data_IF_695125234519
#
_entry.id   IF_695125234519
#
_cell.length_a   1.000
_cell.length_b   1.000
_cell.length_c   1.000
_cell.angle_alpha   90.00
_cell.angle_beta   90.00
_cell.angle_gamma   90.00
#
_symmetry.space_group_name_H-M   'P 1'
#
loop_
_entity.id
_entity.type
_entity.pdbx_description
1 polymer ?
#
# COMPACT_ATOMS: atom_id res chain seq x y z
N UNK A 1 3.56 -18.61 21.77
CA UNK A 1 4.18 -16.73 21.86
C UNK A 1 4.54 -16.53 20.91
N UNK A 2 4.17 -15.94 19.50
CA UNK A 2 4.63 -15.61 18.40
C UNK A 2 5.78 -14.07 18.85
N UNK A 3 6.81 -14.17 18.12
CA UNK A 3 7.41 -13.10 18.43
C UNK A 3 7.12 -11.72 17.94
N UNK A 4 7.22 -10.42 18.72
CA UNK A 4 7.17 -9.55 18.62
C UNK A 4 7.32 -8.79 17.17
N UNK A 5 6.52 -8.17 16.25
CA UNK A 5 7.09 -7.53 15.15
C UNK A 5 7.19 -5.94 15.35
N UNK A 6 8.31 -5.09 14.33
CA UNK A 6 9.18 -4.32 15.14
C UNK A 6 7.98 -3.58 14.00
N UNK A 7 7.58 -2.43 14.67
CA UNK A 7 7.11 -1.23 13.89
C UNK A 7 7.92 -0.03 13.45
N UNK A 8 8.13 0.20 12.40
CA UNK A 8 9.30 1.29 11.56
C UNK A 8 8.60 2.13 11.56
N UNK A 9 8.68 3.15 12.52
CA UNK A 9 7.96 5.31 12.25
C UNK A 9 6.80 4.65 13.33
N UNK A 10 7.25 3.78 14.38
CA UNK A 10 5.73 3.58 15.46
C UNK A 10 4.91 5.19 16.09
N UNK A 11 5.54 6.14 15.77
CA UNK A 11 4.93 7.43 16.00
C UNK A 11 4.09 8.29 15.04
N UNK A 12 4.83 7.37 13.92
CA UNK A 12 3.70 7.98 12.90
C UNK A 12 2.03 7.66 13.16
N UNK A 13 1.43 8.31 12.56
CA UNK A 13 0.08 8.53 12.60
C UNK A 13 -1.02 6.86 12.12
N UNK A 14 0.03 6.80 11.09
CA UNK A 14 -1.02 5.09 10.69
C UNK A 14 -0.38 4.34 11.37
N UNK A 15 0.87 4.77 11.98
CA UNK A 15 1.86 3.00 12.94
C UNK A 15 0.98 2.97 14.23
N UNK A 16 0.25 4.21 14.96
CA UNK A 16 0.08 4.44 16.00
C UNK A 16 -1.64 3.78 15.91
N UNK A 17 -2.48 3.95 14.83
CA UNK A 17 -3.57 3.26 14.39
C UNK A 17 -3.49 1.37 14.18
N UNK A 18 -1.83 1.48 13.69
CA UNK A 18 -1.94 -0.17 13.69
C UNK A 18 -1.42 -0.82 15.19
N UNK A 19 -0.91 -0.27 15.96
CA UNK A 19 -0.44 -0.31 17.26
C UNK A 19 -1.44 -0.16 18.31
N UNK A 20 -2.82 0.35 18.22
CA UNK A 20 -4.34 -0.23 18.47
C UNK A 20 -4.99 -1.04 18.43
N UNK A 21 -4.69 -1.60 16.76
CA UNK A 21 -5.48 -2.73 16.09
C UNK A 21 -4.77 -3.93 16.62
N UNK A 22 -3.20 -4.17 16.60
CA UNK A 22 -2.82 -5.49 17.60
C UNK A 22 -3.48 -4.99 18.57
N UNK A 23 -3.18 -3.98 19.48
CA UNK A 23 -3.72 -4.58 20.71
C UNK A 23 -4.97 -5.00 21.17
N UNK A 24 -6.49 -4.69 20.10
CA UNK A 24 -7.41 -5.27 20.34
C UNK A 24 -7.58 -6.84 19.53
N UNK A 25 -5.99 -7.05 19.17
CA UNK A 25 -5.59 -8.73 19.02
C UNK A 25 -4.67 -9.09 19.27
N UNK A 26 -4.74 -8.65 20.77
CA UNK A 26 -3.52 -9.41 21.93
C UNK A 26 -2.07 -9.62 21.04
N UNK A 27 -1.49 -8.95 19.63
CA UNK A 27 -0.47 -9.01 19.41
C UNK A 27 0.32 -7.77 20.09
N UNK A 28 1.88 -8.11 19.93
CA UNK A 28 2.50 -7.24 20.71
C UNK A 28 4.04 -6.74 19.33
N UNK A 29 4.46 -5.93 19.82
CA UNK A 29 5.74 -4.94 19.10
C UNK A 29 6.59 -4.37 19.51
N UNK A 30 7.28 -4.09 19.24
CA UNK A 30 8.73 -3.27 19.35
C UNK A 30 8.53 -2.35 18.31
N UNK A 31 8.27 -0.98 19.53
CA UNK A 31 8.35 0.38 18.52
C UNK A 31 10.09 0.68 18.06
N UNK A 32 10.13 1.19 16.40
CA UNK A 32 11.60 1.36 15.63
C UNK A 32 11.24 3.10 15.57
N UNK A 33 12.29 4.03 15.52
CA UNK A 33 12.10 4.95 15.18
C UNK A 33 13.40 6.11 15.65
N UNK A 34 13.18 7.39 14.98
CA UNK A 34 14.69 7.88 15.36
C UNK A 34 14.85 9.21 16.55
N UNK A 35 13.25 9.17 17.27
CA UNK A 35 13.25 9.93 17.99
C UNK A 35 12.87 9.37 19.52
N UNK A 36 14.00 9.22 20.49
CA UNK A 36 13.54 8.26 21.76
C UNK A 36 12.13 8.73 22.65
N UNK A 37 12.19 10.26 22.49
CA UNK A 37 10.78 10.55 23.08
C UNK A 37 9.51 10.26 23.36
N UNK A 38 9.95 10.23 21.40
CA UNK A 38 8.76 10.48 20.65
C UNK A 38 8.20 8.60 20.96
N UNK A 39 9.08 7.48 20.75
CA UNK A 39 8.89 5.95 21.00
C UNK A 39 8.58 5.84 22.08
N UNK A 40 9.08 6.64 23.38
CA UNK A 40 8.78 6.42 25.05
C UNK A 40 7.54 6.80 25.03
N UNK A 41 6.34 7.95 24.59
CA UNK A 41 5.18 8.21 24.52
C UNK A 41 4.57 7.48 23.98
N UNK A 42 4.78 6.13 22.70
CA UNK A 42 4.31 5.10 22.24
C UNK A 42 4.23 3.88 22.93
N UNK A 43 5.27 4.00 23.82
CA UNK A 43 5.53 2.78 24.79
C UNK A 43 4.61 3.33 25.92
N UNK A 44 4.48 3.88 26.61
CA UNK A 44 3.31 4.50 27.40
C UNK A 44 2.04 4.27 27.19
N UNK A 45 1.79 4.89 25.80
CA UNK A 45 0.28 4.52 25.48
C UNK A 45 -0.03 3.66 25.05
N UNK A 46 0.74 2.42 24.63
CA UNK A 46 0.38 1.22 24.18
C UNK A 46 0.96 -0.22 24.92
N UNK A 47 0.08 -0.64 25.85
CA UNK A 47 0.47 -1.55 26.98
C UNK A 47 0.94 -2.93 26.14
N UNK A 48 0.71 -3.35 24.88
CA UNK A 48 1.24 -4.61 23.68
C UNK A 48 3.02 -3.96 23.18
N UNK A 49 3.45 -2.39 23.64
CA UNK A 49 4.58 -2.14 23.20
C UNK A 49 5.12 -2.57 24.22
N UNK A 50 6.35 -3.69 23.91
CA UNK A 50 6.71 -4.56 24.73
C UNK A 50 8.44 -4.44 24.83
N UNK A 51 9.00 -3.09 23.77
CA UNK A 51 10.06 -2.75 23.82
C UNK A 51 10.28 -1.12 22.61
N UNK A 52 11.19 -0.58 23.13
CA UNK A 52 11.61 0.52 21.83
C UNK A 52 13.13 0.04 21.61
N UNK A 53 13.32 0.66 20.23
CA UNK A 53 14.74 1.13 19.59
C UNK A 53 14.50 1.64 19.08
N UNK A 54 15.73 3.10 18.99
CA UNK A 54 16.25 4.19 18.56
C UNK A 54 17.20 3.97 17.29
N UNK A 55 16.53 4.24 16.23
CA UNK A 55 17.33 3.74 14.89
C UNK A 55 17.21 4.55 13.58
N UNK A 56 17.51 5.04 12.67
CA UNK A 56 17.53 5.49 11.36
C UNK A 56 17.95 3.99 10.40
N UNK A 57 16.56 3.74 9.87
CA UNK A 57 16.60 2.56 9.53
C UNK A 57 16.92 2.92 7.42
N UNK A 58 17.23 4.23 7.27
CA UNK A 58 18.13 4.90 6.44
C UNK A 58 19.69 4.13 6.43
N UNK A 59 19.92 4.37 7.21
CA UNK A 59 21.65 3.59 7.84
C UNK A 59 21.74 2.34 8.19
N UNK A 60 22.32 1.27 7.57
CA UNK A 60 22.17 -0.14 7.27
C UNK A 60 23.37 -0.38 8.24
N UNK A 61 24.04 0.46 9.09
CA UNK A 61 24.56 0.64 10.48
C UNK A 61 23.94 0.19 11.90
N UNK A 62 22.44 1.10 11.72
CA UNK A 62 21.24 1.22 12.79
C UNK A 62 20.79 0.17 12.26
N UNK A 63 20.20 -0.77 11.27
CA UNK A 63 19.44 -2.07 11.56
C UNK A 63 20.14 -3.10 11.48
N UNK A 64 21.09 -3.39 12.57
CA UNK A 64 21.10 -4.75 13.14
C UNK A 64 20.32 -5.46 13.94
N UNK A 65 19.35 -4.77 14.73
CA UNK A 65 18.39 -5.63 15.33
C UNK A 65 17.41 -6.32 14.45
N UNK A 66 17.37 -6.03 13.09
CA UNK A 66 16.73 -7.25 12.38
C UNK A 66 17.04 -8.50 12.56
N UNK A 67 16.66 -9.54 12.65
CA UNK A 67 17.00 -11.36 12.75
C UNK A 67 16.61 -12.15 11.70
N UNK A 68 17.26 -12.80 11.59
CA UNK A 68 16.27 -14.27 10.58
C UNK A 68 14.81 -14.18 11.28
N UNK A 69 14.43 -14.69 10.72
CA UNK A 69 12.70 -14.40 11.18
C UNK A 69 11.77 -13.83 11.84
N UNK A 70 12.74 -12.48 12.19
CA UNK A 70 11.77 -11.18 12.32
C UNK A 70 10.67 -11.09 11.63
N UNK A 71 9.37 -10.31 11.94
CA UNK A 71 8.58 -9.52 10.97
C UNK A 71 9.15 -7.72 11.34
N UNK A 72 9.28 -7.37 10.43
CA UNK A 72 9.46 -5.79 9.99
C UNK A 72 7.96 -5.21 9.38
N UNK A 73 7.13 -4.25 9.98
CA UNK A 73 6.11 -3.61 9.38
C UNK A 73 6.54 -1.95 9.45
N UNK A 74 6.99 -1.56 8.15
CA UNK A 74 7.43 -0.51 8.04
C UNK A 74 6.09 0.14 7.74
N UNK A 75 5.92 1.21 8.46
CA UNK A 75 4.98 2.44 8.61
C UNK A 75 5.88 3.67 8.14
N UNK A 76 7.30 4.14 8.00
CA UNK A 76 8.07 5.43 7.47
C UNK A 76 7.79 5.27 6.30
N UNK A 77 7.25 6.09 5.70
CA UNK A 77 7.51 6.63 4.38
C UNK A 77 8.05 8.39 4.22
N UNK A 78 8.23 8.81 3.35
CA UNK A 78 8.58 8.43 1.96
C UNK A 78 9.19 6.58 1.54
N UNK A 79 8.47 5.83 1.17
CA UNK A 79 9.25 4.69 1.19
C UNK A 79 10.50 4.26 0.71
N UNK A 80 10.41 5.06 -0.90
CA UNK A 80 11.59 4.99 -1.91
C UNK A 80 12.62 5.77 -1.39
N UNK A 81 12.81 6.38 -0.29
CA UNK A 81 13.51 7.08 0.45
C UNK A 81 14.29 6.47 1.70
N UNK A 82 13.17 5.82 1.89
CA UNK A 82 13.88 5.53 3.49
C UNK A 82 13.52 3.57 3.81
N UNK A 83 12.90 3.19 2.77
CA UNK A 83 12.93 1.94 2.70
C UNK A 83 13.93 0.72 2.46
N UNK A 84 14.47 1.32 0.83
CA UNK A 84 15.56 0.47 0.37
C UNK A 84 16.48 -0.16 1.33
N UNK A 85 17.16 0.56 1.64
CA UNK A 85 18.47 -0.36 3.18
C UNK A 85 17.92 -1.64 3.83
N UNK A 86 16.78 -1.12 4.45
CA UNK A 86 15.64 -1.96 5.36
C UNK A 86 15.18 -2.92 5.40
N UNK A 87 14.73 -3.22 3.46
CA UNK A 87 14.18 -4.43 2.48
C UNK A 87 15.80 -5.13 2.82
N UNK A 88 16.42 -4.64 1.79
CA UNK A 88 18.40 -5.04 1.59
C UNK A 88 18.43 -6.02 2.62
N UNK A 89 18.04 -5.61 4.04
CA UNK A 89 18.96 -6.06 5.31
C UNK A 89 17.71 -7.13 5.31
N UNK A 90 16.53 -6.94 5.78
CA UNK A 90 15.36 -7.93 6.00
C UNK A 90 15.73 -9.53 5.00
N UNK A 91 15.73 -9.34 3.71
CA UNK A 91 16.17 -10.38 2.67
C UNK A 91 17.27 -11.09 3.08
N UNK A 92 18.34 -10.45 3.40
CA UNK A 92 19.88 -10.57 3.52
C UNK A 92 19.90 -11.65 4.80
N UNK A 93 19.28 -11.07 5.66
CA UNK A 93 19.47 -12.01 6.99
C UNK A 93 18.18 -12.54 7.33
N UNK A 94 17.23 -13.31 6.49
CA UNK A 94 16.16 -14.02 6.43
C UNK A 94 15.10 -13.41 7.14
N UNK A 95 15.06 -12.03 7.44
CA UNK A 95 13.90 -11.32 7.87
C UNK A 95 12.05 -11.15 7.13
N UNK A 96 11.66 -11.15 7.32
CA UNK A 96 10.05 -10.47 6.55
C UNK A 96 9.71 -9.30 6.80
N UNK A 97 9.18 -8.49 5.66
CA UNK A 97 9.17 -7.74 5.18
C UNK A 97 7.81 -6.80 5.05
N UNK A 98 7.00 -6.33 5.66
CA UNK A 98 5.59 -5.69 5.31
C UNK A 98 5.58 -4.44 5.33
N UNK A 99 4.88 -3.33 4.29
CA UNK A 99 4.88 -2.03 4.06
C UNK A 99 3.51 -1.33 3.75
N UNK A 100 3.12 -0.34 4.06
CA UNK A 100 1.67 0.49 3.65
C UNK A 100 2.08 1.46 2.41
N UNK A 101 3.50 1.31 1.87
CA UNK A 101 3.33 2.34 0.55
C UNK A 101 2.48 2.22 -0.93
N UNK A 102 2.18 3.37 -1.28
CA UNK A 102 1.40 3.81 -2.14
C UNK A 102 2.95 3.98 -3.27
N UNK A 103 3.83 3.85 -3.25
CA UNK A 103 4.97 4.20 -4.33
C UNK A 103 5.09 2.71 -5.24
N UNK A 104 5.16 3.12 -6.53
CA UNK A 104 5.25 2.29 -7.52
C UNK A 104 6.65 1.67 -8.02
N UNK A 105 7.49 3.08 -7.59
CA UNK A 105 9.01 2.92 -7.57
C UNK A 105 9.84 1.49 -6.66
N UNK A 106 9.68 1.83 -5.54
CA UNK A 106 9.79 0.74 -4.40
C UNK A 106 9.83 -0.66 -4.65
N UNK A 107 8.19 -0.48 -4.57
CA UNK A 107 8.00 -1.98 -5.45
C UNK A 107 8.19 -2.35 -6.56
N UNK A 108 8.44 -1.84 -7.98
CA UNK A 108 9.51 -2.46 -8.55
C UNK A 108 10.89 -3.20 -8.48
N UNK A 109 11.41 -1.96 -7.81
CA UNK A 109 12.65 -1.98 -7.25
C UNK A 109 13.10 -3.41 -6.96
N UNK A 110 11.78 -3.79 -5.40
CA UNK A 110 12.09 -5.06 -5.01
C UNK A 110 11.73 -6.56 -5.69
N UNK A 111 10.86 -6.28 -7.02
CA UNK A 111 10.83 -7.14 -8.16
C UNK A 111 11.91 -7.06 -8.64
N UNK A 112 12.58 -6.42 -9.25
CA UNK A 112 14.30 -6.58 -10.00
C UNK A 112 14.74 -7.22 -9.01
N UNK A 113 15.37 -6.49 -7.70
CA UNK A 113 16.80 -6.82 -7.26
C UNK A 113 16.41 -7.72 -5.97
N UNK A 114 15.23 -8.26 -5.60
CA UNK A 114 14.76 -8.72 -4.12
C UNK A 114 14.62 -10.03 -4.54
N UNK A 115 13.62 -10.07 -5.51
CA UNK A 115 12.35 -11.36 -5.62
C UNK A 115 13.40 -12.89 -5.53
N UNK A 116 14.66 -12.80 -6.21
CA UNK A 116 15.26 -14.48 -6.33
C UNK A 116 15.52 -14.37 -4.88
N UNK A 117 16.64 -13.19 -4.18
CA UNK A 117 17.08 -14.03 -2.95
C UNK A 117 16.17 -14.15 -1.81
N UNK A 118 14.74 -13.12 -1.67
CA UNK A 118 13.81 -13.46 -0.69
C UNK A 118 13.40 -14.83 -0.95
N UNK A 119 13.07 -15.15 -2.24
CA UNK A 119 12.44 -16.92 -2.26
C UNK A 119 13.57 -18.02 -1.50
N UNK A 120 14.77 -17.73 -2.35
CA UNK A 120 16.20 -18.32 -1.80
C UNK A 120 16.10 -18.16 -0.24
N UNK A 121 15.74 -17.41 0.49
CA UNK A 121 15.95 -16.91 1.95
C UNK A 121 14.37 -17.06 2.74
N UNK A 122 13.55 -17.84 1.73
CA UNK A 122 12.70 -18.27 2.50
C UNK A 122 11.29 -16.99 3.43
N UNK A 123 11.98 -15.49 2.82
CA UNK A 123 11.31 -14.52 3.28
C UNK A 123 10.06 -13.95 2.27
N UNK A 124 9.27 -13.37 3.08
CA UNK A 124 7.78 -12.88 2.24
C UNK A 124 8.43 -11.25 2.33
N UNK A 125 8.33 -10.64 1.05
CA UNK A 125 8.20 -9.19 0.62
C UNK A 125 7.45 -8.55 0.25
N UNK A 126 6.28 -8.36 1.35
CA UNK A 126 4.81 -8.07 1.05
C UNK A 126 4.40 -6.35 1.07
N UNK A 127 5.09 -5.52 0.00
CA UNK A 127 4.76 -4.13 -0.16
C UNK A 127 3.14 -4.37 -0.34
N UNK A 128 2.93 -2.39 0.02
CA UNK A 128 1.19 -1.77 -0.25
C UNK A 128 0.06 -2.52 0.82
N UNK A 129 0.74 -3.14 1.63
CA UNK A 129 -0.41 -3.53 2.83
C UNK A 129 -1.24 -2.08 3.42
N UNK A 130 -1.90 -1.21 2.21
CA UNK A 130 -2.40 -0.61 2.47
C UNK A 130 -4.10 -0.41 2.11
N UNK A 131 -4.79 0.09 1.93
CA UNK A 131 -6.58 0.48 1.49
C UNK A 131 -5.94 0.46 0.03
N UNK A 132 -5.48 1.55 -0.12
CA UNK A 132 -5.81 1.65 -1.75
C UNK A 132 -5.23 0.51 -2.71
N UNK A 133 -4.52 -0.18 -2.42
CA UNK A 133 -3.64 -1.25 -2.98
C UNK A 133 -3.99 -2.29 -2.52
N UNK A 134 -4.07 -2.76 -1.16
CA UNK A 134 -4.18 -3.91 -0.86
C UNK A 134 -5.95 -4.74 -1.04
N UNK A 135 -6.71 -3.32 -1.02
CA UNK A 135 -7.67 -3.95 -1.44
C UNK A 135 -8.35 -3.58 -3.12
N UNK A 136 -7.24 -3.13 -3.82
CA UNK A 136 -7.38 -3.57 -5.11
C UNK A 136 -7.42 -4.65 -5.59
N UNK A 137 -6.18 -5.39 -5.11
CA UNK A 137 -5.39 -6.46 -5.07
C UNK A 137 -6.32 -7.67 -4.68
N UNK A 138 -6.91 -7.56 -3.28
CA UNK A 138 -7.91 -8.35 -3.27
C UNK A 138 -8.96 -8.58 -4.20
N UNK A 139 -9.58 -7.02 -4.48
CA UNK A 139 -10.47 -7.34 -5.84
C UNK A 139 -10.64 -8.02 -6.77
N UNK A 140 -9.25 -7.84 -7.48
CA UNK A 140 -8.72 -8.70 -8.81
C UNK A 140 -8.54 -9.70 -8.53
N UNK A 141 -8.13 -10.35 -6.97
CA UNK A 141 -7.92 -12.14 -7.37
C UNK A 141 -9.48 -12.36 -6.89
N UNK A 142 -10.69 -11.98 -6.17
CA UNK A 142 -11.93 -12.01 -6.25
C UNK A 142 -12.24 -12.00 -8.00
N UNK A 143 -12.14 -11.08 -8.47
CA UNK A 143 -12.87 -11.21 -10.27
C UNK A 143 -11.91 -12.04 -10.78
N UNK A 144 -10.84 -12.53 -10.23
CA UNK A 144 -10.23 -13.81 -11.12
C UNK A 144 -10.38 -15.30 -10.85
N UNK A 145 -11.21 -15.33 -9.84
CA UNK A 145 -12.28 -16.82 -9.69
C UNK A 145 -12.84 -16.82 -10.83
N UNK A 146 -13.68 -15.88 -11.36
CA UNK A 146 -14.46 -15.88 -12.22
C UNK A 146 -14.05 -15.69 -13.87
N UNK A 147 -12.99 -15.36 -13.75
CA UNK A 147 -12.46 -15.12 -15.17
C UNK A 147 -11.67 -15.99 -15.82
N UNK A 148 -11.21 -16.36 -17.02
CA UNK A 148 -10.53 -16.80 -17.78
C UNK A 148 -9.36 -16.43 -18.03
N UNK A 149 -8.32 -16.29 -16.62
CA UNK A 149 -6.89 -15.86 -16.95
C UNK A 149 -5.98 -15.68 -18.44
N UNK A 150 -6.62 -16.67 -19.11
CA UNK A 150 -5.73 -16.70 -20.10
C UNK A 150 -5.96 -15.74 -20.99
N UNK A 151 -7.44 -15.36 -21.05
CA UNK A 151 -8.07 -14.41 -21.76
C UNK A 151 -7.86 -12.72 -21.58
N UNK A 152 -7.08 -12.98 -20.49
CA UNK A 152 -6.95 -11.18 -19.32
C UNK A 152 -6.32 -10.77 -20.24
N UNK A 153 -6.74 -9.26 -21.12
CA UNK A 153 -6.36 -8.32 -21.70
C UNK A 153 -5.77 -7.22 -20.99
N UNK A 154 -6.72 -6.96 -19.67
CA UNK A 154 -6.84 -5.01 -19.25
C UNK A 154 -7.20 -5.54 -17.53
N UNK A 155 -6.16 -4.84 -16.73
CA UNK A 155 -6.51 -4.82 -15.20
C UNK A 155 -6.66 -3.27 -14.90
N UNK A 156 -7.68 -2.62 -14.71
CA UNK A 156 -7.95 -1.36 -14.13
C UNK A 156 -8.50 -1.24 -13.12
N UNK A 157 -8.23 -0.50 -12.30
CA UNK A 157 -8.76 0.38 -11.05
C UNK A 157 -9.25 1.76 -10.98
N UNK A 158 -10.44 2.22 -9.85
CA UNK A 158 -10.88 3.34 -10.02
C UNK A 158 -10.91 3.77 -8.73
N UNK A 159 -10.75 4.54 -8.45
CA UNK A 159 -11.30 5.35 -7.39
C UNK A 159 -11.75 6.30 -7.11
N UNK A 160 -13.22 6.53 -6.51
CA UNK A 160 -13.93 7.25 -6.30
C UNK A 160 -13.91 7.79 -4.71
N UNK A 161 -13.14 8.74 -4.33
CA UNK A 161 -12.73 9.17 -3.24
C UNK A 161 -13.24 10.58 -2.63
N UNK A 162 -14.20 10.51 -1.64
CA UNK A 162 -14.96 12.21 -0.82
C UNK A 162 -14.05 12.37 -0.70
N UNK A 163 -14.33 13.64 0.72
CA UNK A 163 -13.55 14.44 1.15
C UNK A 163 -12.19 13.81 1.92
N UNK A 164 -11.43 14.38 1.54
CA UNK A 164 -10.15 13.46 2.04
C UNK A 164 -9.28 14.47 3.29
N UNK A 165 -9.09 14.08 4.41
CA UNK A 165 -8.22 14.91 5.08
C UNK A 165 -6.80 14.14 5.40
N UNK A 166 -5.61 14.24 5.23
CA UNK A 166 -4.70 13.29 4.58
C UNK A 166 -3.77 13.90 5.94
N UNK A 167 -2.91 12.66 6.45
CA UNK A 167 -1.68 12.48 7.09
C UNK A 167 -0.45 13.31 6.50
N UNK A 168 0.08 13.48 7.85
CA UNK A 168 1.65 14.24 7.02
C UNK A 168 2.55 13.70 5.84
N UNK A 169 2.40 12.49 6.57
CA UNK A 169 3.15 11.27 5.86
C UNK A 169 2.44 11.20 4.09
N UNK A 170 1.41 10.99 4.27
CA UNK A 170 0.93 10.72 3.11
C UNK A 170 0.77 11.87 2.08
N UNK A 171 0.55 13.07 2.85
CA UNK A 171 0.81 14.70 1.86
C UNK A 171 2.26 14.37 1.23
N UNK A 172 3.27 14.32 2.27
CA UNK A 172 4.83 14.28 1.88
C UNK A 172 4.96 12.86 1.03
N UNK A 173 4.53 11.82 0.82
CA UNK A 173 4.75 11.04 -0.20
C UNK A 173 3.76 11.35 -1.49
N UNK A 174 2.54 12.02 -1.31
CA UNK A 174 2.42 12.31 -2.29
C UNK A 174 2.88 13.60 -3.20
N UNK A 175 3.60 14.65 -2.75
CA UNK A 175 4.39 15.69 -3.07
C UNK A 175 5.78 15.21 -3.56
N UNK A 176 6.29 13.59 -3.14
CA UNK A 176 7.17 13.18 -3.67
C UNK A 176 7.13 12.38 -4.94
N UNK A 177 5.48 12.07 -5.32
CA UNK A 177 5.37 11.03 -6.36
C UNK A 177 5.92 11.43 -7.34
N UNK A 178 5.66 12.87 -7.36
CA UNK A 178 6.10 13.94 -9.00
C UNK A 178 7.93 13.43 -9.54
N UNK A 179 8.59 13.37 -8.12
CA UNK A 179 9.89 13.09 -8.54
C UNK A 179 10.49 11.61 -8.73
N UNK A 180 9.66 10.46 -8.66
CA UNK A 180 9.79 8.65 -8.85
C UNK A 180 9.63 8.93 -10.36
N UNK A 181 9.60 8.03 -10.89
CA UNK A 181 9.00 7.07 -12.53
C UNK A 181 8.14 6.50 -11.59
N UNK A 182 6.85 6.62 -12.64
CA UNK A 182 5.99 5.98 -12.45
C UNK A 182 5.15 6.00 -13.93
N UNK A 183 4.47 4.44 -13.48
CA UNK A 183 4.06 3.30 -14.41
C UNK A 183 2.99 3.15 -14.91
N UNK A 184 2.04 2.95 -15.84
CA UNK A 184 1.14 1.92 -16.36
C UNK A 184 1.59 0.73 -17.02
N UNK A 185 0.96 -0.79 -17.86
CA UNK A 185 1.43 -1.56 -18.63
C UNK A 185 0.52 -1.02 -19.47
N UNK A 186 1.55 -0.96 -20.89
CA UNK A 186 0.81 -1.09 -22.38
C UNK A 186 1.63 -1.97 -22.83
N UNK A 187 0.87 -3.24 -23.82
CA UNK A 187 1.40 -4.15 -25.03
C UNK A 187 2.66 -5.23 -23.92
N UNK A 188 2.02 -5.70 -22.99
CA UNK A 188 2.22 -6.42 -21.77
C UNK A 188 3.71 -5.74 -21.35
N UNK A 189 4.03 -4.66 -21.21
CA UNK A 189 5.15 -3.43 -20.72
C UNK A 189 5.52 -2.43 -19.73
N UNK A 190 6.27 -2.86 -19.36
CA UNK A 190 6.17 -1.22 -17.72
C UNK A 190 6.35 -0.29 -19.07
N UNK A 191 5.46 1.22 -19.02
CA UNK A 191 6.06 2.53 -19.91
C UNK A 191 5.50 3.79 -18.98
N UNK A 192 6.63 4.72 -19.21
CA UNK A 192 6.15 5.79 -18.14
C UNK A 192 5.15 6.53 -18.39
N UNK A 193 4.16 6.53 -17.24
CA UNK A 193 3.32 7.37 -17.46
C UNK A 193 3.24 8.48 -17.56
N UNK A 194 2.37 8.82 -18.93
CA UNK A 194 2.29 10.04 -19.48
C UNK A 194 0.57 10.28 -18.78
N UNK A 195 0.77 12.57 -18.72
CA UNK A 195 -0.34 12.43 -18.23
C UNK A 195 -1.66 12.47 -19.27
N UNK A 196 -2.38 11.72 -18.94
CA UNK A 196 -3.50 10.98 -19.96
C UNK A 196 -5.03 10.69 -19.34
N UNK A 197 -5.63 11.17 -20.05
CA UNK A 197 -7.67 10.85 -20.02
C UNK A 197 -7.83 9.43 -19.80
N UNK A 198 -7.90 8.79 -18.95
CA UNK A 198 -8.59 7.38 -19.36
C UNK A 198 -10.00 7.44 -19.96
N UNK A 199 -10.20 6.44 -21.16
CA UNK A 199 -10.87 5.72 -21.38
C UNK A 199 -11.93 4.86 -20.65
N UNK A 200 -13.49 5.08 -20.00
CA UNK A 200 -13.41 4.84 -19.12
C UNK A 200 -14.67 3.68 -19.61
N UNK A 201 -15.04 2.48 -19.24
CA UNK A 201 -15.95 1.38 -20.22
C UNK A 201 -17.08 2.05 -19.54
N UNK A 202 -18.14 1.49 -20.35
CA UNK A 202 -19.50 1.64 -20.41
C UNK A 202 -20.25 1.06 -19.46
N UNK A 203 -19.75 0.24 -18.69
CA UNK A 203 -20.34 -0.52 -17.44
C UNK A 203 -20.08 0.18 -16.25
N UNK A 204 -19.17 1.10 -16.11
CA UNK A 204 -18.77 1.80 -14.65
C UNK A 204 -19.69 3.11 -15.02
N UNK A 205 -20.27 3.63 -13.66
CA UNK A 205 -21.01 4.50 -12.68
C UNK A 205 -20.49 5.65 -13.17
N UNK A 206 -19.45 6.03 -13.75
CA UNK A 206 -19.08 7.33 -14.30
C UNK A 206 -18.19 7.51 -15.47
N UNK A 207 -18.13 8.84 -15.90
CA UNK A 207 -17.55 9.20 -17.54
C UNK A 207 -15.95 9.38 -17.37
N UNK A 208 -15.67 9.78 -16.40
CA UNK A 208 -14.38 10.73 -16.52
C UNK A 208 -13.09 9.82 -15.57
N UNK A 209 -12.42 9.37 -15.86
CA UNK A 209 -11.02 8.62 -14.78
C UNK A 209 -9.91 9.86 -15.46
N UNK A 210 -8.92 10.02 -14.46
CA UNK A 210 -7.50 9.79 -15.03
C UNK A 210 -6.58 9.05 -14.13
N UNK A 211 -5.88 8.86 -14.86
CA UNK A 211 -4.95 7.55 -14.41
C UNK A 211 -3.66 8.51 -13.32
N UNK A 212 -3.40 7.47 -12.40
CA UNK A 212 -2.70 7.78 -11.10
C UNK A 212 -1.36 6.57 -11.11
N UNK A 213 -0.14 7.46 -10.28
CA UNK A 213 0.53 5.72 -10.22
C UNK A 213 0.15 4.99 -9.07
N UNK A 214 -0.10 3.69 -9.02
CA UNK A 214 -0.46 3.06 -7.57
C UNK A 214 0.09 2.02 -8.09
N UNK A 215 0.65 0.99 -6.70
CA UNK A 215 1.72 -0.05 -7.01
C UNK A 215 0.86 -1.32 -7.48
N UNK A 216 -0.89 -1.46 -7.83
CA UNK A 216 -1.32 -2.85 -7.84
C UNK A 216 -1.08 -2.78 -9.69
N UNK A 217 -0.55 -1.41 -10.24
CA UNK A 217 -0.47 -2.00 -11.62
C UNK A 217 0.81 -2.76 -11.53
N UNK A 218 2.52 -2.59 -10.75
CA UNK A 218 3.34 -3.08 -10.55
C UNK A 218 2.97 -4.88 -10.30
N UNK A 219 2.05 -4.98 -9.45
CA UNK A 219 0.83 -6.75 -9.64
C UNK A 219 0.78 -6.80 -10.01
N UNK A 220 -0.19 -6.36 -10.76
CA UNK A 220 -0.92 -6.69 -12.19
C UNK A 220 -0.08 -7.21 -13.63
N UNK A 221 1.18 -6.25 -13.27
CA UNK A 221 2.36 -6.68 -14.50
C UNK A 221 2.99 -7.76 -14.07
N UNK A 222 3.38 -8.18 -12.85
CA UNK A 222 4.52 -8.91 -12.40
C UNK A 222 3.47 -10.53 -12.47
N UNK A 223 2.04 -10.45 -11.69
CA UNK A 223 1.79 -11.65 -11.96
C UNK A 223 0.89 -12.10 -12.63
N UNK A 224 0.05 -11.24 -13.68
CA UNK A 224 -0.68 -11.47 -14.56
C UNK A 224 0.14 -11.05 -16.23
N UNK A 225 1.07 -10.53 -16.38
CA UNK A 225 1.40 -9.74 -17.37
C UNK A 225 -0.09 -9.47 -18.59
N UNK A 226 -0.84 -8.88 -18.13
CA UNK A 226 -1.55 -8.08 -19.27
C UNK A 226 -1.44 -7.70 -20.45
N UNK A 227 -2.12 -6.98 -21.25
CA UNK A 227 -1.68 -6.13 -22.15
C UNK A 227 -2.13 -5.01 -21.90
N UNK A 228 -2.74 -4.56 -20.85
CA UNK A 228 -2.94 -3.28 -20.41
C UNK A 228 -3.10 -3.30 -18.52
N UNK A 229 -2.43 -2.17 -17.94
CA UNK A 229 -2.86 -2.22 -16.78
C UNK A 229 -2.70 -0.41 -16.26
N UNK A 230 -3.76 0.26 -15.46
CA UNK A 230 -3.54 0.78 -14.77
C UNK A 230 -4.60 1.57 -13.92
N UNK A 231 -4.02 2.16 -12.90
CA UNK A 231 -4.83 3.16 -11.81
C UNK A 231 -5.55 4.42 -12.30
N UNK A 232 -6.52 4.73 -12.00
CA UNK A 232 -7.89 6.00 -11.74
C UNK A 232 -8.01 6.74 -10.45
N UNK A 233 -7.87 7.97 -10.46
CA UNK A 233 -8.96 8.46 -9.82
C UNK A 233 -10.02 8.96 -10.61
N UNK A 234 -11.24 8.42 -10.16
CA UNK A 234 -12.75 8.92 -10.84
C UNK A 234 -12.63 10.57 -10.85
N UNK A 235 -13.58 11.33 -12.11
CA UNK A 235 -13.01 12.50 -11.75
C UNK A 235 -14.64 13.36 -11.74
N UNK A 236 -15.18 13.64 -10.56
CA UNK A 236 -16.72 14.30 -10.54
C UNK A 236 -16.61 15.63 -10.87
N UNK A 237 -17.87 16.52 -11.19
CA UNK A 237 -17.78 17.62 -11.70
C UNK A 237 -17.76 18.54 -10.77
N UNK A 238 -17.66 18.26 -9.75
CA UNK A 238 -17.50 19.20 -8.19
C UNK A 238 -15.87 18.75 -7.39
N UNK A 239 -15.38 17.66 -8.13
CA UNK A 239 -13.95 17.13 -7.86
C UNK A 239 -12.90 18.15 -7.61
N UNK A 240 -12.59 18.69 -6.55
CA UNK A 240 -10.85 19.61 -6.32
C UNK A 240 -10.14 18.68 -7.28
N UNK A 241 -10.07 18.97 -9.02
CA UNK A 241 -9.07 19.06 -9.52
C UNK A 241 -7.36 19.09 -8.99
N UNK A 242 -7.20 20.09 -8.69
CA UNK A 242 -6.05 19.77 -7.62
C UNK A 242 -5.02 18.95 -6.63
N UNK A 243 -5.81 18.05 -6.68
CA UNK A 243 -5.55 16.45 -6.19
C UNK A 243 -5.01 15.83 -7.33
N UNK A 244 -5.79 15.85 -8.42
CA UNK A 244 -5.61 15.52 -9.66
C UNK A 244 -4.42 15.87 -10.73
N UNK A 245 -3.78 17.19 -10.72
CA UNK A 245 -2.92 17.98 -11.17
C UNK A 245 -1.65 17.89 -10.83
N UNK A 246 -1.24 17.21 -9.42
CA UNK A 246 0.07 17.30 -9.18
C UNK A 246 1.36 15.73 -9.93
N UNK A 247 0.72 14.92 -9.95
CA UNK A 247 1.23 13.86 -10.82
C UNK A 247 1.54 14.22 -12.53
N UNK A 248 1.50 15.05 -12.88
CA UNK A 248 1.69 15.81 -13.97
C UNK A 248 3.47 16.28 -14.34
N UNK A 249 3.82 16.64 -13.79
CA UNK A 249 5.40 16.78 -13.56
C UNK A 249 6.06 15.83 -13.29
N UNK A 250 6.16 14.64 -14.21
CA UNK A 250 6.78 13.55 -13.86
C UNK A 250 8.70 14.22 -14.79
N UNK A 251 9.40 13.62 -13.96
CA UNK A 251 11.07 13.28 -14.34
C UNK A 251 11.85 14.06 -14.15
N UNK A 252 11.67 15.07 -13.19
CA UNK A 252 12.66 16.21 -12.82
C UNK A 252 13.02 15.81 -11.95
N UNK A 253 14.53 15.34 -12.09
CA UNK A 253 15.55 14.54 -10.76
C UNK A 253 16.25 16.04 -10.18
N UNK A 254 14.90 16.26 -9.47
CA UNK A 254 15.79 17.50 -8.93
C UNK A 254 15.95 17.25 -7.29
N UNK A 255 17.02 16.41 -6.81
CA UNK A 255 17.13 16.11 -5.75
C UNK A 255 16.97 17.33 -4.23
N UNK A 256 17.71 18.35 -4.92
CA UNK A 256 17.68 19.60 -3.68
C UNK A 256 15.95 19.80 -3.57
N UNK A 257 15.34 20.06 -4.92
CA UNK A 257 13.75 19.90 -4.32
C UNK A 257 13.53 19.23 -3.52
N UNK A 258 13.76 17.95 -3.79
CA UNK A 258 13.09 16.45 -3.03
C UNK A 258 13.83 16.69 -1.35
N UNK A 259 14.65 16.84 -1.15
CA UNK A 259 15.28 17.33 -0.10
C UNK A 259 14.74 18.61 1.04
N UNK A 260 14.44 19.46 -0.04
CA UNK A 260 13.65 20.73 0.73
C UNK A 260 12.58 20.20 1.05
N UNK A 261 11.87 19.67 0.55
CA UNK A 261 10.13 18.94 0.71
C UNK A 261 10.34 18.11 1.39
N UNK A 262 11.11 17.44 1.87
CA UNK A 262 11.74 16.19 2.98
C UNK A 262 12.16 17.14 4.64
N UNK A 263 12.67 17.88 4.06
CA UNK A 263 12.73 19.30 5.60
C UNK A 263 12.07 19.75 5.76
N UNK A 264 11.09 20.13 5.12
CA UNK A 264 10.12 20.53 5.51
C UNK A 264 9.00 20.08 6.49
N UNK A 265 8.77 18.44 6.40
CA UNK A 265 8.13 17.85 6.91
C UNK A 265 8.79 17.19 8.11
N UNK A 266 10.39 16.88 8.00
CA UNK A 266 10.86 16.48 9.32
C UNK A 266 9.85 17.25 10.41
N UNK A 267 9.73 18.31 11.32
CA UNK A 267 9.60 18.97 11.72
C UNK A 267 7.39 19.41 11.89
N UNK A 268 6.94 18.47 11.43
CA UNK A 268 5.61 18.09 11.19
C UNK A 268 5.07 17.63 12.09
N UNK A 269 4.18 18.51 12.79
CA UNK A 269 3.68 17.26 14.08
C UNK A 269 2.57 15.63 13.11
N UNK A 270 2.75 15.00 13.79
CA UNK A 270 2.15 13.20 13.13
C UNK A 270 0.60 13.41 13.49
N UNK A 271 0.05 14.36 13.44
CA UNK A 271 -1.23 14.37 13.45
C UNK A 271 -2.03 14.53 12.47
N UNK A 272 -2.77 13.43 11.95
CA UNK A 272 -3.84 13.27 11.07
C UNK A 272 -5.27 13.52 11.54
N UNK A 273 -6.10 13.19 10.56
CA UNK A 273 -7.65 12.99 10.70
C UNK A 273 -7.54 12.35 12.42
N UNK A 274 -8.81 13.04 12.78
CA UNK A 274 -9.66 12.63 14.04
C UNK A 274 -10.53 11.55 13.45
N UNK A 275 -11.17 10.48 14.92
CA UNK A 275 -11.91 9.50 14.56
C UNK A 275 -13.40 10.14 13.65
N UNK A 276 -14.17 11.48 14.26
CA UNK A 276 -14.87 12.00 13.56
C UNK A 276 -14.34 11.77 12.08
N UNK A 277 -13.61 12.92 11.72
CA UNK A 277 -13.21 12.82 10.46
C UNK A 277 -12.21 11.85 9.34
N UNK A 278 -11.87 10.84 10.14
CA UNK A 278 -11.93 9.42 9.47
C UNK A 278 -12.91 8.90 9.20
N UNK A 279 -14.02 8.61 9.91
CA UNK A 279 -15.63 7.99 9.58
C UNK A 279 -16.18 8.94 8.90
N UNK A 280 -15.73 10.26 8.23
CA UNK A 280 -16.66 10.75 7.24
C UNK A 280 -15.83 10.82 5.41
N UNK A 281 -14.99 10.18 5.76
CA UNK A 281 -13.99 9.32 4.71
C UNK A 281 -14.30 8.54 4.05
N UNK A 282 -15.43 8.84 2.99
CA UNK A 282 -16.13 7.53 1.89
C UNK A 282 -15.37 7.28 0.85
N UNK A 283 -15.31 6.47 -0.05
CA UNK A 283 -14.80 5.79 -0.92
C UNK A 283 -15.75 4.95 -1.67
N UNK A 284 -15.76 5.00 -2.84
CA UNK A 284 -15.89 3.49 -4.02
C UNK A 284 -14.72 3.06 -4.83
N UNK A 285 -14.66 2.02 -4.94
CA UNK A 285 -13.43 1.15 -5.43
C UNK A 285 -14.11 0.59 -6.22
N UNK A 286 -13.89 0.16 -7.83
CA UNK A 286 -13.92 -0.46 -8.87
C UNK A 286 -12.47 -1.09 -9.29
N UNK A 287 -12.69 -2.37 -9.69
CA UNK A 287 -11.93 -3.03 -10.19
C UNK A 287 -12.34 -3.55 -11.37
N UNK A 288 -11.78 -3.83 -12.72
CA UNK A 288 -12.46 -3.88 -13.91
C UNK A 288 -11.52 -4.78 -14.81
N UNK A 289 -11.68 -6.46 -14.88
CA UNK A 289 -10.85 -7.79 -15.41
C UNK A 289 -11.13 -7.55 -17.21
N UNK A 290 -10.33 -6.93 -18.48
CA UNK A 290 -11.10 -7.34 -19.42
C UNK A 290 -10.79 -9.10 -19.99
N UNK A 291 -11.82 -9.40 -20.00
CA UNK A 291 -11.12 -10.82 -20.50
C UNK A 291 -12.21 -10.83 -22.07
N UNK A 292 -10.73 -11.04 -23.40
CA UNK A 292 -11.71 -11.11 -24.50
C UNK A 292 -12.61 -9.68 -24.54
N UNK A 293 -14.08 -9.98 -24.50
CA UNK A 293 -14.96 -8.93 -25.05
C UNK A 293 -15.60 -8.86 -24.08
N UNK A 294 -15.57 -9.09 -22.46
CA UNK A 294 -15.88 -9.25 -21.55
C UNK A 294 -15.55 -8.40 -20.58
N UNK A 295 -16.10 -7.41 -19.73
CA UNK A 295 -15.49 -7.03 -18.78
C UNK A 295 -16.09 -7.28 -17.24
N UNK A 296 -15.22 -7.59 -16.49
CA UNK A 296 -15.40 -8.30 -15.48
C UNK A 296 -15.20 -7.40 -14.08
N UNK A 297 -16.30 -6.98 -13.59
CA UNK A 297 -16.26 -5.65 -12.70
C UNK A 297 -16.55 -6.11 -10.97
N UNK A 298 -15.72 -5.74 -10.04
CA UNK A 298 -16.24 -6.05 -8.80
C UNK A 298 -15.69 -4.33 -8.47
N UNK A 299 -16.87 -4.36 -7.22
CA UNK A 299 -16.92 -2.81 -6.55
C UNK A 299 -17.34 -3.09 -5.07
N UNK A 300 -16.62 -1.96 -4.37
CA UNK A 300 -17.03 -2.16 -2.78
C UNK A 300 -17.02 -0.47 -2.46
N UNK A 301 -18.06 -0.23 -1.77
CA UNK A 301 -18.15 1.37 -1.00
C UNK A 301 -17.91 1.18 0.26
N UNK A 302 -17.37 2.27 1.19
CA UNK A 302 -17.28 2.23 2.26
C UNK A 302 -16.37 3.51 3.04
N UNK A 303 -16.19 3.34 4.47
CA UNK A 303 -15.57 4.74 4.61
C UNK A 303 -14.19 4.02 5.65
N UNK A 304 -13.74 5.27 6.10
CA UNK A 304 -12.63 5.07 6.96
C UNK A 304 -11.22 4.41 6.75
N UNK A 305 -10.68 4.66 5.39
CA UNK A 305 -9.51 4.41 5.03
C UNK A 305 -8.12 3.54 5.89
N UNK A 306 -7.88 4.87 7.14
CA UNK A 306 -6.71 4.48 7.50
C UNK A 306 -7.24 3.55 8.55
N UNK A 307 -8.43 3.16 8.89
CA UNK A 307 -9.14 2.32 10.02
C UNK A 307 -8.96 1.49 9.27
N UNK A 308 -9.24 0.61 7.53
CA UNK A 308 -9.03 -0.19 6.56
C UNK A 308 -7.34 -0.56 6.52
N UNK A 309 -6.56 0.14 6.72
CA UNK A 309 -5.01 0.13 6.78
C UNK A 309 -4.65 -0.56 7.42
N UNK A 310 -4.84 -0.16 9.13
CA UNK A 310 -4.83 -0.64 10.30
C UNK A 310 -5.25 -1.96 9.98
N UNK A 311 -5.97 -2.51 10.01
CA UNK A 311 -6.93 -3.56 9.92
C UNK A 311 -6.17 -5.11 8.99
N UNK A 312 -5.87 -4.26 7.52
CA UNK A 312 -4.63 -5.13 6.73
C UNK A 312 -3.74 -5.36 7.26
N UNK A 313 -3.13 -4.44 7.83
CA UNK A 313 -1.47 -4.74 8.53
C UNK A 313 -1.58 -5.86 9.91
N UNK A 314 -3.32 -5.24 10.27
CA UNK A 314 -2.73 -6.33 11.41
C UNK A 314 -3.25 -8.00 10.93
N UNK A 315 -4.31 -8.02 9.69
CA UNK A 315 -4.64 -9.24 9.09
C UNK A 315 -3.63 -10.25 8.51
N UNK A 316 -2.27 -9.10 7.84
CA UNK A 316 -0.98 -9.80 7.69
C UNK A 316 -0.58 -10.25 8.54
N UNK A 317 0.12 -9.40 9.99
CA UNK A 317 0.63 -10.04 10.97
C UNK A 317 0.07 -11.37 11.83
N UNK A 318 -1.11 -11.24 11.61
CA UNK A 318 -1.88 -12.54 11.97
C UNK A 318 -1.22 -14.00 10.76
N UNK A 319 -1.38 -13.51 9.83
CA UNK A 319 -1.47 -14.39 8.45
C UNK A 319 0.05 -14.78 8.60
N UNK A 320 1.18 -14.45 9.18
CA UNK A 320 2.88 -14.50 8.83
C UNK A 320 2.71 -15.05 10.37
N UNK A 321 2.07 -14.93 11.43
CA UNK A 321 2.10 -15.81 12.62
C UNK A 321 1.44 -16.98 12.32
N UNK A 322 0.94 -17.81 11.38
CA UNK A 322 0.10 -18.52 10.85
C UNK A 322 1.35 -19.75 10.07
N UNK A 323 2.21 -19.03 9.94
CA UNK A 323 3.53 -19.50 9.15
C UNK A 323 2.78 -19.52 7.39
N UNK A 324 3.51 -18.55 7.11
CA UNK A 324 3.38 -18.17 5.69
C UNK A 324 3.53 -19.46 4.43
N UNK A 325 3.28 -19.85 3.55
CA UNK A 325 3.76 -21.24 2.15
C UNK A 325 4.30 -20.65 1.41
N UNK A 326 3.87 -18.69 1.09
CA UNK A 326 4.59 -18.51 0.04
C UNK A 326 5.33 -17.89 0.07
N UNK A 327 7.22 -17.59 -0.47
CA UNK A 327 7.62 -16.77 -0.27
C UNK A 327 8.36 -16.09 -1.71
N UNK A 328 8.90 -14.68 -1.28
CA UNK A 328 9.35 -13.85 -2.08
C UNK A 328 9.00 -12.51 -2.25
N UNK A 329 8.96 -12.29 -3.11
CA UNK A 329 8.55 -10.30 -3.49
C UNK A 329 6.47 -10.69 -3.84
N UNK A 330 5.89 -9.79 -2.81
CA UNK A 330 4.51 -10.94 -3.02
C UNK A 330 3.04 -9.45 -2.73
N UNK A 331 2.64 -9.51 -3.79
CA UNK A 331 1.62 -8.69 -3.72
C UNK A 331 0.57 -8.75 -2.63
N UNK A 332 -0.74 -8.37 -2.00
CA UNK A 332 -1.19 -8.32 -0.81
C UNK A 332 -2.25 -9.46 -1.12
N UNK A 333 -2.96 -9.92 -2.48
CA UNK A 333 -3.76 -10.86 -2.44
C UNK A 333 -2.75 -12.11 -2.52
N UNK A 334 -1.62 -11.96 -3.24
CA UNK A 334 -0.68 -13.45 -2.95
C UNK A 334 -0.62 -13.78 -1.51
N UNK A 335 0.04 -12.58 -0.58
CA UNK A 335 0.03 -13.00 0.67
C UNK A 335 -0.58 -13.96 1.59
N UNK A 336 -1.89 -13.00 1.22
CA UNK A 336 -2.95 -13.29 2.09
C UNK A 336 -3.69 -14.35 1.88
N UNK A 337 -4.02 -14.74 0.18
CA UNK A 337 -4.80 -15.74 -0.70
C UNK A 337 -5.96 -15.72 0.11
N UNK A 338 -6.64 -17.26 0.52
CA UNK A 338 -7.75 -17.45 0.95
C UNK A 338 -8.40 -16.74 2.05
N UNK A 339 -7.42 -16.55 3.10
CA UNK A 339 -7.63 -15.64 4.32
C UNK A 339 -8.00 -14.10 3.74
N UNK A 340 -7.43 -13.72 2.75
CA UNK A 340 -7.57 -12.29 1.99
C UNK A 340 -8.70 -12.18 1.82
N UNK A 341 -9.81 -13.24 0.89
CA UNK A 341 -10.76 -12.88 0.36
C UNK A 341 -12.17 -13.37 1.29
N UNK A 342 -11.76 -14.56 2.52
CA UNK A 342 -12.83 -14.20 3.53
C UNK A 342 -13.02 -13.25 4.28
N UNK A 343 -11.75 -12.15 4.90
CA UNK A 343 -11.62 -10.96 5.29
C UNK A 343 -12.36 -9.87 4.27
N UNK A 344 -12.13 -10.11 3.00
CA UNK A 344 -12.58 -8.62 1.93
C UNK A 344 -14.19 -9.08 2.13
N UNK A 345 -14.49 -10.18 2.36
CA UNK A 345 -16.43 -10.68 2.30
C UNK A 345 -17.12 -10.14 3.67
N UNK A 346 -16.35 -10.43 4.63
CA UNK A 346 -16.82 -10.37 5.91
C UNK A 346 -16.81 -9.34 6.99
N UNK A 347 -15.71 -8.15 6.64
CA UNK A 347 -15.86 -7.04 7.59
C UNK A 347 -16.06 -6.24 7.30
N UNK A 348 -16.25 -5.26 8.17
CA UNK A 348 -17.57 -3.79 8.56
C UNK A 348 -17.07 -2.88 7.90
N UNK A 349 -16.33 -2.33 7.48
CA UNK A 349 -15.62 -1.62 6.88
C UNK A 349 -16.07 -0.89 5.27
N UNK A 350 -16.78 -1.87 4.75
CA UNK A 350 -17.47 -1.81 3.17
C UNK A 350 -18.51 -2.50 2.86
N UNK A 351 -18.97 -2.62 1.57
CA UNK A 351 -20.22 -3.48 1.06
C UNK A 351 -19.62 -3.26 -0.23
N UNK A 352 -20.26 -4.95 -0.74
CA UNK A 352 -20.16 -4.70 -2.27
C UNK A 352 -20.71 -4.03 -3.18
N UNK A 353 -20.82 -3.34 -3.77
CA UNK A 353 -21.59 -2.61 -5.26
C UNK A 353 -22.22 -3.51 -5.85
N UNK A 354 -23.58 -3.62 -6.57
CA UNK A 354 -24.14 -4.56 -7.50
C UNK A 354 -24.38 -3.96 -8.40
N UNK A 355 -23.38 -3.81 -9.30
CA UNK A 355 -23.53 -3.07 -10.68
C UNK A 355 -24.67 -3.89 -11.43
N UNK A 356 -25.50 -3.15 -12.00
CA UNK A 356 -26.39 -4.23 -13.16
C UNK A 356 -25.38 -4.52 -14.19
N UNK A 357 -25.67 -5.72 -14.67
CA UNK A 357 -25.49 -6.25 -15.86
C UNK A 357 -26.38 -6.13 -16.92
N UNK A 358 -25.83 -5.24 -18.06
CA UNK A 358 -26.14 -4.53 -19.06
C UNK A 358 -25.96 -5.58 -20.11
#
# INVERSE_FOLDING_TARGET
MTQPAYIIGAYGYTAQLVAAKMAESNLEFIAVGRDQSNLAQVQQRFANCVGLIVADCQHAAEIDFVAKGALVVNCAGPFNLFAPELISRCVAVGAHYIDITGEQEIVRHSYEHHAALALQNEVCVVHSMAFESALTDLLISRALLKTDRKALTAVNSYYKLGSQQMSPGTKLTMKLANFAPNYIVQDQRLQPLLQQMAEVPQDLPFDAARIVPYPEVIFAFERLKPQRAASHFVLEPDSNLAFAGNFAKMGTNNSAQQEAIVQRFKNVQHVGPDAAARSAQDFELYVSLLCADKNYVEAIRGHNMYEITAALVVLAVQHFAAQPTHFGVLSPGQFLGQKGLDWLSNNPYFQFISLKSN
#
